data_IF_074804413900
#
_entry.id   IF_074804413900
#
_cell.length_a   1.000
_cell.length_b   1.000
_cell.length_c   1.000
_cell.angle_alpha   90.00
_cell.angle_beta   90.00
_cell.angle_gamma   90.00
#
_symmetry.space_group_name_H-M   'P 1'
#
loop_
_entity.id
_entity.type
_entity.pdbx_description
1 polymer ?
#
# COMPACT_ATOMS: atom_id res chain seq x y z
N UNK A 1 25.21 -25.47 -51.29
CA UNK A 1 24.27 -23.97 -52.21
C UNK A 1 23.39 -23.28 -51.02
N UNK A 2 24.30 -22.40 -50.56
CA UNK A 2 23.94 -21.16 -49.56
C UNK A 2 22.98 -20.46 -50.43
N UNK A 3 21.88 -19.73 -49.69
CA UNK A 3 22.08 -18.21 -49.47
C UNK A 3 20.76 -17.83 -48.18
N UNK A 4 21.74 -17.16 -47.77
CA UNK A 4 21.10 -16.66 -46.48
C UNK A 4 20.88 -14.83 -47.00
N UNK A 5 19.26 -15.03 -46.43
CA UNK A 5 19.01 -13.23 -46.83
C UNK A 5 18.70 -12.89 -45.28
N UNK A 6 19.48 -12.11 -44.87
CA UNK A 6 19.35 -10.94 -43.61
C UNK A 6 18.70 -9.59 -44.00
N UNK A 7 17.90 -9.57 -43.47
CA UNK A 7 17.36 -7.84 -43.77
C UNK A 7 17.58 -7.17 -42.51
N UNK A 8 18.46 -6.10 -42.79
CA UNK A 8 18.61 -5.21 -42.00
C UNK A 8 17.64 -4.09 -41.56
N UNK A 9 16.93 -3.64 -40.90
CA UNK A 9 16.31 -2.34 -41.12
C UNK A 9 17.20 -1.72 -39.81
N UNK A 10 17.81 -0.59 -40.81
CA UNK A 10 18.19 0.92 -40.26
C UNK A 10 17.00 1.53 -39.66
N UNK A 11 16.45 1.64 -38.45
CA UNK A 11 15.98 2.92 -38.41
C UNK A 11 16.75 4.24 -37.36
N UNK A 12 16.28 5.21 -37.84
CA UNK A 12 17.55 7.01 -37.83
C UNK A 12 17.39 7.03 -36.63
N UNK A 13 18.20 7.82 -36.37
CA UNK A 13 17.93 8.65 -35.04
C UNK A 13 17.13 9.92 -35.48
N UNK A 14 16.50 10.31 -34.88
CA UNK A 14 16.17 11.78 -34.84
C UNK A 14 16.09 12.46 -33.27
N UNK A 15 17.46 13.12 -33.02
CA UNK A 15 17.63 14.25 -32.12
C UNK A 15 16.70 15.18 -32.34
N UNK A 16 16.06 15.91 -31.35
CA UNK A 16 15.51 17.43 -31.17
C UNK A 16 15.96 17.24 -29.68
N UNK A 17 16.90 18.59 -29.78
CA UNK A 17 17.34 19.57 -28.80
C UNK A 17 16.33 20.34 -28.44
N UNK A 18 16.09 21.17 -27.56
CA UNK A 18 15.26 22.38 -27.01
C UNK A 18 14.66 22.36 -25.25
N UNK A 19 14.44 22.64 -24.73
CA UNK A 19 14.76 24.20 -23.85
C UNK A 19 15.33 24.15 -22.70
N UNK A 20 16.39 24.90 -22.52
CA UNK A 20 16.99 25.36 -21.32
C UNK A 20 16.08 26.83 -20.59
N UNK A 21 15.20 27.10 -20.01
CA UNK A 21 14.75 27.76 -19.02
C UNK A 21 15.40 28.10 -17.20
N UNK A 22 16.18 28.95 -17.57
CA UNK A 22 17.22 29.24 -16.71
C UNK A 22 16.31 30.62 -15.79
N UNK A 23 15.99 29.90 -14.78
CA UNK A 23 15.25 31.50 -14.13
C UNK A 23 16.22 31.51 -12.51
N UNK A 24 17.45 32.53 -12.77
CA UNK A 24 17.73 33.15 -11.84
C UNK A 24 16.97 34.15 -10.79
N UNK A 25 16.26 33.86 -9.24
CA UNK A 25 16.25 34.91 -8.99
C UNK A 25 16.96 35.19 -7.98
N UNK A 26 18.00 36.38 -7.92
CA UNK A 26 18.31 36.88 -6.70
C UNK A 26 18.02 37.79 -6.07
N UNK A 27 17.56 37.40 -5.02
CA UNK A 27 17.05 37.82 -3.85
C UNK A 27 17.96 37.52 -2.71
N UNK A 28 18.92 38.66 -1.86
CA UNK A 28 19.17 38.67 -1.02
C UNK A 28 18.40 39.40 -0.18
N UNK A 29 18.03 39.28 1.25
CA UNK A 29 18.15 40.36 2.07
C UNK A 29 18.24 38.91 3.46
N UNK A 30 19.62 39.68 4.42
CA UNK A 30 19.39 39.26 5.58
C UNK A 30 19.51 38.71 6.68
N UNK A 31 20.72 38.25 6.98
CA UNK A 31 21.37 37.36 8.06
C UNK A 31 21.34 38.02 9.26
N UNK A 32 20.02 37.89 10.32
CA UNK A 32 20.02 37.78 11.36
C UNK A 32 20.31 36.73 11.87
N UNK A 33 21.87 36.65 13.10
CA UNK A 33 21.78 35.12 13.36
C UNK A 33 21.12 35.31 14.75
N UNK A 34 20.04 34.86 14.74
CA UNK A 34 19.59 34.05 16.00
C UNK A 34 20.21 32.95 16.63
N UNK A 35 20.77 33.71 18.02
CA UNK A 35 21.00 32.82 18.81
C UNK A 35 20.24 31.97 19.48
N UNK A 36 19.70 30.89 18.70
CA UNK A 36 18.76 30.06 19.61
C UNK A 36 19.12 29.83 20.80
N UNK A 37 18.67 29.96 21.92
CA UNK A 37 18.68 29.29 23.05
C UNK A 37 17.99 27.74 22.84
N UNK A 38 18.50 26.54 23.22
CA UNK A 38 17.54 25.51 23.31
C UNK A 38 16.65 25.87 24.17
N UNK A 39 15.21 25.45 24.20
CA UNK A 39 14.86 25.56 25.14
C UNK A 39 14.64 24.69 25.68
N UNK A 40 14.56 25.08 27.16
CA UNK A 40 14.90 24.23 28.68
C UNK A 40 13.59 23.16 28.59
N UNK A 41 14.10 21.93 28.43
CA UNK A 41 13.07 20.59 27.95
C UNK A 41 12.50 21.09 29.97
N UNK A 42 11.15 21.33 29.87
CA UNK A 42 10.45 21.21 30.91
C UNK A 42 9.81 19.89 30.89
N UNK A 43 10.19 19.25 31.91
CA UNK A 43 9.56 18.14 31.99
C UNK A 43 8.33 17.52 32.32
N UNK A 44 7.65 17.17 30.98
CA UNK A 44 6.16 17.41 30.71
C UNK A 44 5.72 16.69 31.76
N UNK A 45 4.50 17.66 32.82
CA UNK A 45 3.73 17.88 33.69
C UNK A 45 2.85 16.07 33.30
N UNK A 46 2.39 14.94 33.72
CA UNK A 46 1.31 14.42 33.67
C UNK A 46 0.03 14.96 33.82
N UNK A 47 -0.48 14.11 32.73
CA UNK A 47 -1.81 14.52 32.36
C UNK A 47 -2.51 14.36 32.90
N UNK A 48 -3.01 15.79 33.74
CA UNK A 48 -4.19 16.20 34.62
C UNK A 48 -5.76 16.01 34.10
N UNK A 49 -6.47 15.68 34.91
CA UNK A 49 -8.10 14.95 34.78
C UNK A 49 -8.77 16.29 33.90
N UNK A 50 -7.80 16.86 34.02
CA UNK A 50 -8.75 18.45 32.90
C UNK A 50 -8.77 18.31 31.37
N UNK A 51 -7.75 17.78 31.73
CA UNK A 51 -7.82 17.65 29.82
C UNK A 51 -8.54 16.53 29.03
N UNK A 52 -9.68 16.34 29.05
CA UNK A 52 -10.69 15.57 27.88
C UNK A 52 -9.86 15.52 26.72
N UNK A 53 -10.39 14.35 25.97
CA UNK A 53 -10.45 14.15 24.59
C UNK A 53 -10.97 15.58 23.86
N UNK A 54 -10.12 16.18 22.93
CA UNK A 54 -11.54 17.44 21.93
C UNK A 54 -12.42 16.17 20.82
N UNK A 55 -13.34 16.72 20.79
CA UNK A 55 -14.40 15.63 19.83
C UNK A 55 -15.37 16.85 19.55
N UNK A 56 -16.52 16.72 18.61
CA UNK A 56 -17.82 17.64 18.46
C UNK A 56 -18.61 17.00 17.38
N UNK A 57 -19.65 16.62 17.69
CA UNK A 57 -20.87 16.28 16.70
C UNK A 57 -20.76 17.12 15.65
N UNK A 58 -19.91 18.16 15.32
CA UNK A 58 -19.95 19.12 14.05
C UNK A 58 -18.66 19.35 13.55
N UNK A 59 -18.16 19.50 12.21
CA UNK A 59 -17.04 19.82 12.13
C UNK A 59 -16.67 21.72 12.50
N UNK A 60 -17.14 21.31 13.27
CA UNK A 60 -16.89 23.44 13.76
C UNK A 60 -14.79 23.34 14.15
N UNK A 61 -14.57 24.45 14.41
CA UNK A 61 -13.43 24.09 14.85
C UNK A 61 -13.66 24.61 16.50
N UNK A 62 -12.92 23.94 17.11
CA UNK A 62 -12.63 24.08 18.63
C UNK A 62 -11.51 24.92 19.13
N UNK A 63 -10.83 25.59 20.05
CA UNK A 63 -10.10 26.37 20.55
C UNK A 63 -9.12 27.04 19.12
N UNK A 64 -9.63 26.63 17.77
CA UNK A 64 -8.95 27.44 16.58
C UNK A 64 -8.24 26.37 15.63
N UNK A 65 -8.76 25.12 16.64
CA UNK A 65 -8.55 23.54 15.67
C UNK A 65 -9.44 23.44 14.76
N UNK A 66 -9.09 22.59 13.90
CA UNK A 66 -10.04 22.27 12.99
C UNK A 66 -10.02 20.75 13.13
N UNK A 67 -10.77 19.79 12.52
CA UNK A 67 -10.78 18.49 12.82
C UNK A 67 -9.95 17.30 11.97
N UNK A 68 -9.57 16.86 12.43
CA UNK A 68 -8.30 15.94 11.96
C UNK A 68 -8.91 14.71 11.05
N UNK A 69 -9.94 14.20 11.56
CA UNK A 69 -11.15 12.75 11.44
C UNK A 69 -12.41 13.12 11.62
N UNK A 70 -13.12 11.98 11.05
CA UNK A 70 -14.61 11.80 11.53
C UNK A 70 -14.15 10.17 12.18
N UNK A 71 -15.10 9.64 12.98
CA UNK A 71 -15.27 8.76 14.13
C UNK A 71 -16.99 8.13 13.43
N UNK A 72 -16.29 7.16 12.52
CA UNK A 72 -18.03 6.84 12.02
C UNK A 72 -18.75 5.84 12.89
N UNK A 73 -18.01 5.29 13.89
CA UNK A 73 -18.91 4.29 14.77
C UNK A 73 -19.83 5.41 15.98
N UNK A 74 -18.73 6.27 16.34
CA UNK A 74 -19.26 7.75 17.56
C UNK A 74 -20.01 8.77 16.72
N UNK A 75 -19.42 8.84 15.48
CA UNK A 75 -20.72 10.18 14.59
C UNK A 75 -19.88 11.59 15.50
N UNK A 76 -18.40 10.84 15.54
CA UNK A 76 -18.02 12.66 16.02
C UNK A 76 -16.78 12.74 15.20
N UNK A 77 -16.45 14.40 15.19
CA UNK A 77 -15.01 14.63 15.07
C UNK A 77 -14.10 14.86 16.09
N UNK A 78 -12.89 14.42 15.66
CA UNK A 78 -11.76 14.29 16.84
C UNK A 78 -10.83 15.42 15.95
N UNK A 79 -9.98 15.90 16.81
CA UNK A 79 -9.15 16.94 16.88
C UNK A 79 -7.87 15.97 16.97
N UNK A 80 -6.53 17.10 17.14
CA UNK A 80 -5.06 16.68 17.48
C UNK A 80 -4.62 18.23 17.91
N UNK A 81 -4.39 18.37 19.17
CA UNK A 81 -3.76 19.74 19.64
C UNK A 81 -2.75 19.93 19.01
N UNK A 82 -1.44 19.15 19.35
CA UNK A 82 0.04 18.91 18.82
C UNK A 82 0.32 19.03 17.43
N UNK A 83 -0.88 18.70 17.09
CA UNK A 83 -0.68 18.58 15.77
C UNK A 83 0.71 17.51 14.75
N UNK A 84 0.64 16.53 15.87
CA UNK A 84 1.78 15.27 15.51
C UNK A 84 1.43 13.98 14.87
N UNK A 85 -0.52 13.84 14.58
CA UNK A 85 -0.70 13.07 13.42
C UNK A 85 -1.31 11.91 14.33
N UNK A 86 -1.72 12.10 15.55
CA UNK A 86 -2.87 11.32 16.54
C UNK A 86 -3.84 12.07 17.08
N UNK A 87 -5.26 11.65 16.88
CA UNK A 87 -6.03 12.36 17.53
C UNK A 87 -5.91 12.60 19.05
N UNK A 88 -6.16 13.32 20.38
CA UNK A 88 -6.61 13.30 20.71
C UNK A 88 -7.56 12.22 21.66
N UNK A 89 -8.27 12.10 21.10
CA UNK A 89 -9.00 10.86 21.37
C UNK A 89 -8.35 9.66 21.23
N UNK A 90 -7.43 8.85 20.40
CA UNK A 90 -6.78 7.98 20.48
C UNK A 90 -5.62 7.96 21.48
N UNK A 91 -5.26 9.23 21.37
CA UNK A 91 -4.22 9.47 22.74
C UNK A 91 -4.53 9.45 24.25
N UNK A 92 -5.84 9.69 24.10
CA UNK A 92 -6.55 9.69 25.61
C UNK A 92 -6.61 7.99 25.85
N UNK A 93 -7.35 7.27 24.50
CA UNK A 93 -7.74 5.81 24.96
C UNK A 93 -6.01 4.98 25.08
N UNK A 94 -5.15 5.61 24.71
CA UNK A 94 -3.79 4.80 25.04
C UNK A 94 -3.59 5.34 26.25
N UNK A 95 -3.62 6.26 26.95
CA UNK A 95 -3.31 7.34 28.12
C UNK A 95 -2.22 7.96 27.65
N UNK A 96 -1.55 8.00 26.39
CA UNK A 96 -0.74 9.23 25.85
C UNK A 96 -1.11 10.40 26.23
N UNK A 97 -0.15 11.12 26.31
CA UNK A 97 -0.51 13.37 26.39
C UNK A 97 -0.72 13.67 25.11
N UNK A 98 -1.94 14.21 25.32
CA UNK A 98 -2.76 14.92 24.08
C UNK A 98 -2.04 16.23 23.79
N UNK A 99 -1.08 16.73 24.40
CA UNK A 99 -0.25 17.73 24.36
C UNK A 99 1.30 17.71 24.15
N UNK A 100 1.64 16.78 24.37
CA UNK A 100 3.03 16.44 23.80
C UNK A 100 3.44 15.61 22.51
N UNK A 101 3.89 16.47 21.24
CA UNK A 101 3.77 16.24 20.20
C UNK A 101 5.25 14.56 20.37
N UNK A 102 5.52 13.99 21.06
CA UNK A 102 6.71 12.89 21.36
C UNK A 102 5.79 12.06 22.21
N UNK A 103 4.68 12.43 22.52
CA UNK A 103 3.56 10.70 23.24
C UNK A 103 2.71 10.35 22.45
N UNK A 104 2.86 9.05 21.20
CA UNK A 104 2.01 9.22 20.23
C UNK A 104 1.24 7.97 20.81
N UNK A 105 0.04 7.52 20.79
CA UNK A 105 -0.21 6.67 21.13
C UNK A 105 0.40 5.05 20.19
N UNK A 106 1.14 4.09 21.01
CA UNK A 106 1.80 3.24 20.75
C UNK A 106 1.29 2.60 18.97
N UNK A 107 1.70 2.56 17.66
CA UNK A 107 1.49 1.63 16.92
C UNK A 107 1.20 0.36 17.32
N UNK A 108 1.57 -0.10 18.13
CA UNK A 108 2.25 -1.22 18.84
C UNK A 108 1.47 -2.56 19.70
N UNK A 109 0.26 -1.54 20.15
CA UNK A 109 -0.49 -2.39 20.75
C UNK A 109 -2.07 -2.05 20.60
N UNK A 110 -2.33 -2.42 18.84
CA UNK A 110 -3.38 -2.90 18.64
C UNK A 110 -3.54 -4.19 19.25
N UNK A 111 -4.21 -4.94 20.21
CA UNK A 111 -4.50 -6.10 20.43
C UNK A 111 -4.26 -6.89 19.40
N UNK A 112 -3.67 -7.81 19.02
CA UNK A 112 -3.30 -8.65 18.46
C UNK A 112 -4.69 -9.28 18.69
N UNK A 113 -5.79 -9.22 17.58
CA UNK A 113 -7.37 -9.73 17.50
C UNK A 113 -6.68 -11.41 18.34
N UNK A 114 -7.65 -11.33 19.15
CA UNK A 114 -7.56 -12.57 20.26
C UNK A 114 -7.89 -13.78 19.24
N UNK A 115 -6.92 -14.61 18.98
CA UNK A 115 -7.43 -15.65 18.93
C UNK A 115 -8.70 -16.00 17.11
N UNK A 116 -9.19 -15.07 16.64
CA UNK A 116 -9.80 -15.13 15.90
C UNK A 116 -8.80 -15.51 14.38
N UNK A 117 -7.89 -16.51 14.49
CA UNK A 117 -7.57 -17.16 13.80
C UNK A 117 -8.60 -17.91 13.10
N UNK A 118 -8.94 -17.08 12.05
CA UNK A 118 -10.28 -17.63 10.52
C UNK A 118 -9.28 -19.43 10.46
N UNK A 119 -9.39 -20.20 11.11
CA UNK A 119 -8.88 -21.38 10.97
C UNK A 119 -9.33 -21.57 9.44
N UNK A 120 -8.43 -21.07 8.17
CA UNK A 120 -8.55 -21.57 7.05
C UNK A 120 -7.90 -22.75 6.99
N UNK A 121 -9.23 -24.05 7.22
CA UNK A 121 -8.43 -25.52 6.67
C UNK A 121 -7.52 -25.93 5.95
N UNK A 122 -6.30 -26.70 6.02
CA UNK A 122 -5.29 -26.92 5.26
C UNK A 122 -5.96 -27.87 3.86
N UNK A 123 -6.91 -27.93 4.30
CA UNK A 123 -7.59 -28.61 2.93
C UNK A 123 -8.61 -27.98 1.91
N UNK A 124 -8.39 -26.90 2.17
CA UNK A 124 -9.46 -25.92 1.19
C UNK A 124 -8.96 -25.08 0.38
N UNK A 125 -7.61 -25.64 -0.31
CA UNK A 125 -7.35 -25.18 -1.64
C UNK A 125 -7.87 -26.18 -2.44
N UNK A 126 -8.65 -25.59 -3.59
CA UNK A 126 -8.89 -26.05 -4.92
C UNK A 126 -8.16 -26.40 -5.92
N UNK A 127 -8.07 -27.79 -6.53
CA UNK A 127 -7.38 -28.61 -7.31
C UNK A 127 -6.40 -27.59 -8.04
N UNK A 128 -5.06 -27.80 -7.92
CA UNK A 128 -4.45 -27.06 -8.28
C UNK A 128 -3.79 -25.27 -8.29
N UNK A 129 -4.18 -25.26 -6.65
CA UNK A 129 -3.88 -24.32 -5.73
C UNK A 129 -2.85 -24.89 -4.74
N UNK A 130 -2.55 -23.82 -3.95
CA UNK A 130 -1.34 -24.09 -2.76
C UNK A 130 -1.93 -23.53 -1.49
N UNK A 131 -1.61 -23.77 -0.55
CA UNK A 131 -1.46 -23.03 0.53
C UNK A 131 -0.54 -22.03 0.55
N UNK A 132 -0.60 -20.81 0.39
CA UNK A 132 0.58 -19.38 0.34
C UNK A 132 -0.22 -19.04 1.80
N UNK A 133 0.21 -19.30 3.16
CA UNK A 133 0.14 -18.97 4.07
C UNK A 133 -1.31 -18.49 4.35
N UNK A 134 -1.89 -18.31 6.00
CA UNK A 134 -2.98 -18.61 6.42
C UNK A 134 -4.56 -18.67 5.82
N UNK A 135 -4.33 -18.05 4.90
CA UNK A 135 -5.72 -17.79 4.33
C UNK A 135 -6.03 -17.72 3.00
N UNK A 136 -5.01 -17.82 1.79
CA UNK A 136 -4.45 -17.67 1.01
C UNK A 136 -4.25 -19.20 0.05
N UNK A 137 -5.07 -19.11 -1.33
CA UNK A 137 -4.78 -20.24 -2.00
C UNK A 137 -4.14 -19.66 -3.30
N UNK A 138 -2.90 -19.83 -3.82
CA UNK A 138 -2.12 -19.31 -4.95
C UNK A 138 -2.05 -20.54 -5.97
N UNK A 139 -1.97 -20.52 -7.41
CA UNK A 139 -2.30 -21.48 -8.35
C UNK A 139 -0.41 -21.48 -8.54
N UNK A 140 0.16 -22.51 -9.21
CA UNK A 140 1.37 -22.07 -9.99
C UNK A 140 1.44 -21.39 -10.68
N UNK A 141 3.10 -20.97 -11.21
CA UNK A 141 2.80 -19.84 -12.00
C UNK A 141 2.55 -20.57 -13.47
N UNK A 142 0.99 -19.34 -14.38
CA UNK A 142 0.62 -19.86 -15.20
C UNK A 142 1.27 -19.07 -17.18
N UNK A 143 1.01 -19.99 -17.96
CA UNK A 143 1.76 -19.61 -18.69
C UNK A 143 1.36 -18.16 -19.53
N UNK A 144 2.42 -17.37 -19.80
CA UNK A 144 1.72 -15.84 -20.24
C UNK A 144 0.93 -15.61 -21.19
N UNK A 145 -0.18 -14.71 -21.01
CA UNK A 145 -1.45 -14.62 -22.26
C UNK A 145 -1.04 -12.83 -22.61
N UNK A 146 -1.16 -13.22 -23.92
CA UNK A 146 -1.16 -11.94 -24.48
C UNK A 146 -2.04 -10.97 -24.09
N UNK A 147 -3.23 -11.11 -23.29
CA UNK A 147 -4.37 -9.82 -22.65
C UNK A 147 -4.32 -10.27 -21.60
N UNK A 148 -5.35 -9.31 -20.62
CA UNK A 148 -5.40 -9.17 -19.39
C UNK A 148 -6.52 -9.87 -19.39
N UNK A 149 -7.74 -9.39 -19.71
CA UNK A 149 -8.93 -10.09 -19.99
C UNK A 149 -8.84 -11.94 -20.04
N UNK A 150 -7.61 -12.11 -21.04
CA UNK A 150 -7.69 -13.88 -20.63
C UNK A 150 -6.68 -14.41 -19.77
N UNK A 151 -5.96 -13.91 -18.88
CA UNK A 151 -5.96 -14.34 -17.39
C UNK A 151 -6.91 -14.22 -16.39
N UNK A 152 -7.16 -13.23 -16.32
CA UNK A 152 -8.52 -13.09 -15.87
C UNK A 152 -9.58 -14.38 -15.88
N UNK A 153 -9.99 -14.20 -17.34
CA UNK A 153 -11.12 -15.43 -17.75
C UNK A 153 -10.40 -16.77 -16.80
N UNK A 154 -9.26 -16.82 -17.29
CA UNK A 154 -8.57 -18.23 -16.51
C UNK A 154 -8.91 -18.91 -15.73
N UNK A 155 -8.54 -17.68 -14.33
CA UNK A 155 -8.90 -17.73 -13.24
C UNK A 155 -10.24 -17.30 -13.10
N UNK A 156 -11.46 -17.16 -13.54
CA UNK A 156 -12.39 -16.62 -13.36
C UNK A 156 -13.11 -18.72 -13.38
N UNK A 157 -12.70 -19.27 -14.29
CA UNK A 157 -13.13 -20.67 -14.61
C UNK A 157 -12.48 -21.49 -13.83
N UNK A 158 -11.61 -20.93 -13.08
CA UNK A 158 -11.45 -22.01 -11.37
C UNK A 158 -12.07 -21.56 -10.41
N UNK A 159 -13.10 -20.55 -10.37
CA UNK A 159 -13.68 -20.08 -9.37
C UNK A 159 -12.47 -18.84 -8.69
N UNK A 160 -11.63 -18.67 -9.27
CA UNK A 160 -10.40 -17.68 -8.61
C UNK A 160 -10.00 -16.05 -9.34
N UNK A 161 -9.71 -14.95 -8.85
CA UNK A 161 -8.65 -14.18 -9.38
C UNK A 161 -7.76 -14.17 -9.99
N UNK A 162 -7.39 -13.16 -10.74
CA UNK A 162 -5.89 -12.74 -10.99
C UNK A 162 -5.41 -12.27 -9.74
N UNK A 163 -4.11 -12.87 -8.87
CA UNK A 163 -3.51 -12.15 -7.03
C UNK A 163 -3.37 -10.73 -7.56
N UNK A 164 -4.03 -10.58 -6.68
CA UNK A 164 -4.21 -8.70 -6.12
C UNK A 164 -3.19 -8.35 -5.88
N UNK A 165 -3.15 -6.96 -5.72
CA UNK A 165 -2.01 -6.35 -5.18
C UNK A 165 -1.70 -6.90 -3.88
N UNK A 166 -3.40 -6.84 -2.60
CA UNK A 166 -3.56 -7.23 -1.84
C UNK A 166 -3.06 -8.75 -0.90
N UNK A 167 -3.29 -9.79 -2.50
CA UNK A 167 -2.82 -11.26 -2.05
C UNK A 167 -1.44 -11.22 -1.73
N UNK A 168 -0.61 -10.52 -2.68
CA UNK A 168 0.54 -10.45 -2.56
C UNK A 168 1.32 -9.91 -1.61
N UNK A 169 0.55 -8.58 -1.26
CA UNK A 169 1.14 -8.16 0.17
C UNK A 169 0.94 -8.79 1.24
N UNK A 170 0.10 -9.43 1.04
CA UNK A 170 -0.52 -10.83 2.58
C UNK A 170 0.86 -12.17 2.39
N UNK A 171 0.91 -12.46 1.48
CA UNK A 171 1.74 -13.50 0.97
C UNK A 171 3.54 -12.79 1.37
N UNK A 172 3.48 -11.92 1.03
CA UNK A 172 5.17 -10.88 1.68
C UNK A 172 4.93 -10.76 2.94
N UNK A 173 3.94 -10.61 3.75
CA UNK A 173 3.76 -10.06 5.10
C UNK A 173 3.48 -11.22 6.41
N UNK A 174 3.58 -12.75 5.64
CA UNK A 174 3.08 -13.73 6.16
C UNK A 174 3.35 -15.09 6.30
N UNK A 175 4.29 -14.88 5.41
CA UNK A 175 4.65 -16.08 4.66
C UNK A 175 7.02 -15.73 3.96
N UNK A 176 7.73 -16.47 3.92
CA UNK A 176 8.55 -16.45 3.60
C UNK A 176 8.92 -17.13 2.44
N UNK A 177 7.60 -16.98 1.52
CA UNK A 177 7.46 -17.21 -0.07
C UNK A 177 7.89 -16.21 -1.03
N UNK A 178 8.06 -15.26 -0.57
CA UNK A 178 8.50 -14.21 -1.51
C UNK A 178 9.25 -14.26 -2.57
N UNK A 179 10.24 -15.37 -2.67
CA UNK A 179 11.20 -14.84 -3.61
C UNK A 179 10.33 -16.34 -5.13
N UNK A 180 9.91 -16.91 -4.53
CA UNK A 180 8.79 -17.15 -5.46
C UNK A 180 7.52 -17.00 -5.89
N UNK A 181 6.71 -16.18 -5.81
CA UNK A 181 5.78 -15.48 -5.73
C UNK A 181 6.49 -13.94 -6.31
N UNK A 182 7.12 -13.79 -7.18
CA UNK A 182 8.00 -12.64 -7.52
C UNK A 182 7.05 -11.78 -8.21
N UNK A 183 6.49 -10.53 -8.71
CA UNK A 183 5.86 -10.14 -8.94
C UNK A 183 6.19 -9.74 -10.59
N UNK A 184 7.46 -9.34 -10.70
CA UNK A 184 7.72 -8.69 -11.93
C UNK A 184 7.63 -9.26 -13.15
N UNK A 185 7.12 -8.51 -13.97
CA UNK A 185 6.69 -8.88 -15.23
C UNK A 185 5.32 -9.95 -15.20
N UNK A 186 4.34 -9.93 -14.01
CA UNK A 186 3.00 -10.35 -14.19
C UNK A 186 2.24 -9.16 -14.32
N UNK A 187 0.72 -10.18 -14.51
CA UNK A 187 -0.67 -9.60 -14.04
C UNK A 187 -0.62 -9.58 -12.66
N UNK A 188 -1.04 -9.01 -12.08
CA UNK A 188 -1.61 -8.61 -10.52
C UNK A 188 -2.88 -7.97 -10.85
N UNK A 189 -3.71 -8.37 -9.84
CA UNK A 189 -4.97 -7.10 -9.38
C UNK A 189 -5.96 -7.08 -10.83
N UNK A 190 -6.79 -6.17 -11.09
CA UNK A 190 -7.65 -5.84 -12.02
C UNK A 190 -7.07 -4.54 -12.82
N UNK A 191 -7.94 -4.41 -14.05
CA UNK A 191 -7.63 -3.58 -14.88
C UNK A 191 -8.14 -2.23 -14.21
N UNK A 192 -7.48 -1.01 -14.78
CA UNK A 192 -7.42 0.05 -14.03
C UNK A 192 -8.24 1.35 -14.95
N UNK A 193 -7.99 1.22 -16.24
CA UNK A 193 -7.91 2.03 -17.61
C UNK A 193 -8.86 1.53 -18.55
N UNK A 194 -9.32 1.79 -19.84
CA UNK A 194 -9.85 1.23 -20.77
C UNK A 194 -8.09 0.38 -21.62
N UNK A 195 -6.89 0.61 -21.31
CA UNK A 195 -6.35 0.17 -22.43
C UNK A 195 -5.29 -0.69 -21.16
N UNK A 196 -5.75 -0.43 -19.95
CA UNK A 196 -4.43 -0.58 -18.76
C UNK A 196 -4.83 -1.75 -17.65
N UNK A 197 -4.07 -2.29 -17.11
CA UNK A 197 -4.18 -3.38 -15.71
C UNK A 197 -3.07 -2.96 -15.13
N UNK A 198 -3.80 -3.44 -13.83
CA UNK A 198 -2.40 -3.57 -12.90
C UNK A 198 -1.14 -4.98 -13.12
N UNK A 199 0.14 -4.33 -13.26
CA UNK A 199 1.21 -5.84 -13.37
C UNK A 199 2.05 -5.52 -12.35
N UNK A 200 2.73 -6.40 -11.79
CA UNK A 200 4.25 -6.62 -11.00
C UNK A 200 5.47 -5.49 -12.21
N UNK A 201 5.61 -4.87 -12.05
CA UNK A 201 6.84 -3.69 -12.29
C UNK A 201 8.04 -4.03 -11.62
N UNK A 202 8.00 -4.47 -10.23
CA UNK A 202 9.26 -4.65 -9.51
C UNK A 202 8.83 -6.21 -9.26
N UNK A 203 10.66 -6.77 -8.66
CA UNK A 203 11.05 -7.83 -7.99
C UNK A 203 11.03 -7.33 -7.47
N UNK A 204 10.30 -8.39 -5.88
CA UNK A 204 11.32 -8.55 -4.82
C UNK A 204 11.40 -9.47 -4.28
N UNK A 205 13.12 -9.37 -3.95
CA UNK A 205 13.96 -10.02 -3.84
C UNK A 205 14.25 -10.20 -2.57
N UNK A 206 13.65 -9.81 -1.85
CA UNK A 206 14.51 -10.46 0.28
C UNK A 206 13.29 -9.67 1.56
N UNK A 207 13.40 -10.69 1.90
CA UNK A 207 12.32 -10.33 3.54
C UNK A 207 12.91 -8.79 3.89
N UNK A 208 12.04 -7.80 3.93
CA UNK A 208 12.37 -6.82 4.41
C UNK A 208 13.15 -5.54 3.41
N UNK A 209 12.69 -5.86 1.68
CA UNK A 209 12.24 -5.05 1.26
C UNK A 209 11.75 -3.89 1.33
N UNK A 210 12.57 -2.45 1.22
CA UNK A 210 11.84 -1.67 1.84
C UNK A 210 10.36 -1.05 0.90
N UNK A 211 10.90 -1.46 -0.41
CA UNK A 211 9.57 -1.13 -1.74
C UNK A 211 8.80 -2.53 -1.75
N UNK A 212 8.70 -3.00 -0.86
CA UNK A 212 7.61 -4.05 -0.74
C UNK A 212 6.06 -3.34 -0.81
N UNK A 213 6.09 -2.39 -0.73
CA UNK A 213 4.53 -1.82 -0.86
C UNK A 213 4.61 -0.97 -2.22
N UNK A 214 5.70 -0.88 -2.75
CA UNK A 214 5.77 -0.58 -4.27
C UNK A 214 6.10 -1.50 -5.37
N UNK A 215 5.50 -2.54 -5.47
CA UNK A 215 5.60 -3.53 -6.97
C UNK A 215 5.30 -3.60 -7.70
N UNK A 216 3.43 -2.77 -7.51
CA UNK A 216 2.37 -2.70 -8.78
C UNK A 216 3.06 -1.31 -9.77
N UNK A 217 2.21 -1.45 -10.80
CA UNK A 217 2.51 -0.95 -11.96
C UNK A 217 1.42 -0.42 -13.08
N UNK A 218 1.57 0.12 -13.65
CA UNK A 218 0.63 -0.07 -15.38
C UNK A 218 0.81 -0.61 -16.50
N UNK A 219 0.62 -1.46 -17.09
CA UNK A 219 0.57 -2.10 -17.89
C UNK A 219 -0.38 -2.12 -19.34
N UNK A 220 0.65 -1.93 -20.37
CA UNK A 220 -0.81 -2.16 -21.50
C UNK A 220 -1.60 -3.08 -21.19
N UNK A 221 -3.14 -3.76 -21.18
CA UNK A 221 -3.48 -4.74 -20.89
C UNK A 221 -3.51 -5.71 -22.32
N UNK A 222 -2.78 -5.21 -23.53
CA UNK A 222 -2.50 -6.12 -24.59
C UNK A 222 -1.06 -6.46 -24.74
N UNK A 223 -0.42 -6.77 -23.53
CA UNK A 223 1.00 -7.07 -22.85
C UNK A 223 0.59 -8.48 -22.69
N UNK A 224 2.04 -9.15 -23.31
CA UNK A 224 2.04 -10.63 -22.27
C UNK A 224 3.09 -10.56 -21.55
N UNK A 225 2.23 -11.26 -20.47
CA UNK A 225 2.74 -11.61 -19.04
C UNK A 225 1.63 -13.04 -18.83
N UNK A 226 2.81 -13.42 -17.76
CA UNK A 226 2.76 -14.47 -16.95
C UNK A 226 2.04 -14.19 -15.58
N UNK A 227 1.01 -15.15 -14.75
CA UNK A 227 0.21 -14.49 -13.96
C UNK A 227 -0.03 -15.85 -12.96
N UNK A 228 -0.59 -15.58 -11.66
CA UNK A 228 -1.39 -16.62 -10.79
C UNK A 228 -2.76 -16.37 -10.63
N UNK A 229 -3.22 -17.26 -10.34
CA UNK A 229 -4.95 -17.11 -9.80
C UNK A 229 -4.88 -17.35 -8.19
N UNK A 230 -5.75 -16.54 -7.62
CA UNK A 230 -5.78 -16.46 -6.18
C UNK A 230 -7.32 -16.72 -5.82
N UNK A 231 -7.61 -17.30 -5.09
CA UNK A 231 -8.56 -16.99 -3.91
C UNK A 231 -8.53 -17.57 -2.82
N UNK A 232 -9.20 -16.43 -1.37
CA UNK A 232 -9.49 -16.55 -0.31
C UNK A 232 -10.53 -17.67 -0.08
N UNK A 233 -10.81 -18.25 1.75
CA UNK A 233 -11.54 -18.75 2.43
C UNK A 233 -13.18 -18.36 2.08
N UNK A 234 -13.72 -17.91 0.69
CA UNK A 234 -14.68 -17.09 0.22
C UNK A 234 -15.95 -18.57 0.23
N UNK A 235 -16.18 -19.03 1.84
CA UNK A 235 -17.19 -20.40 1.98
C UNK A 235 -18.29 -19.32 2.17
N UNK A 236 -18.25 -18.12 1.77
CA UNK A 236 -19.04 -16.82 1.92
C UNK A 236 -20.19 -17.00 0.16
N UNK A 237 -21.27 -17.72 -0.18
CA UNK A 237 -21.32 -18.46 -1.38
C UNK A 237 -22.75 -17.03 -1.72
N UNK A 238 -22.17 -15.65 -1.58
CA UNK A 238 -22.65 -14.72 -1.79
C UNK A 238 -22.43 -14.24 -3.69
N UNK A 239 -23.62 -14.95 -4.08
CA UNK A 239 -23.28 -15.36 -5.97
C UNK A 239 -22.50 -13.58 -6.57
N UNK A 240 -21.93 -14.12 -7.70
CA UNK A 240 -21.30 -13.72 -8.69
C UNK A 240 -21.98 -13.82 -9.96
#
# INVERSE_FOLDING_TARGET
MDTQSTRTHKFMLTSLSCLAVLVMSTGGCDTEELEATPPELEEAAAPTADDAPLVSETPDQIQGLAPVGFDEERQLYDYDRDADGYSDYAESLDGTDMNDPRSNAALDDAPEPDGLQADFPDGDCRSGFEHAGPRLCISEELAPQRRYFRAANFCRRRHSTVCSYEDLTYLYLNTDDDEYYNPKNKWIGNMVDDNQALCGNRSIDYDNDPDWRDFEGVCDKFDRRRFWCCHDDDQGGGGW
#
